data_IF_126742634550
#
_entry.id   IF_126742634550
#
_cell.length_a   1.000
_cell.length_b   1.000
_cell.length_c   1.000
_cell.angle_alpha   90.00
_cell.angle_beta   90.00
_cell.angle_gamma   90.00
#
_symmetry.space_group_name_H-M   'P 1'
#
loop_
_entity.id
_entity.type
_entity.pdbx_description
1 polymer ?
#
# COMPACT_ATOMS: atom_id res chain seq x y z
N UNK A 1 37.62 -9.15 -18.25
CA UNK A 1 36.77 -9.70 -17.67
C UNK A 1 35.72 -9.27 -17.83
N UNK A 2 34.72 -10.01 -18.40
CA UNK A 2 33.71 -9.25 -18.71
C UNK A 2 33.20 -8.11 -17.99
N UNK A 3 32.65 -7.55 -17.74
CA UNK A 3 31.77 -6.89 -16.78
C UNK A 3 30.36 -7.05 -17.39
N UNK A 4 29.99 -7.86 -16.35
CA UNK A 4 28.54 -8.10 -16.09
C UNK A 4 27.76 -7.00 -15.65
N UNK A 5 26.14 -6.69 -15.83
CA UNK A 5 25.75 -5.88 -15.20
C UNK A 5 25.14 -6.42 -13.98
N UNK A 6 25.46 -7.16 -13.31
CA UNK A 6 25.58 -8.18 -12.05
C UNK A 6 26.22 -7.85 -10.87
N UNK A 7 27.78 -8.25 -11.44
CA UNK A 7 28.88 -7.58 -10.56
C UNK A 7 28.68 -6.05 -10.73
N UNK A 8 28.37 -5.57 -11.72
CA UNK A 8 28.76 -4.14 -11.36
C UNK A 8 27.31 -3.36 -10.35
N UNK A 9 26.27 -4.31 -10.43
CA UNK A 9 25.43 -3.75 -9.23
C UNK A 9 25.82 -4.22 -8.23
N UNK A 10 26.58 -5.38 -7.82
CA UNK A 10 26.79 -6.16 -6.61
C UNK A 10 28.15 -4.66 -5.85
N UNK A 11 28.62 -4.41 -7.08
CA UNK A 11 30.20 -3.75 -6.85
C UNK A 11 30.00 -2.46 -6.18
N UNK A 12 28.88 -1.81 -6.30
CA UNK A 12 28.33 -0.62 -6.34
C UNK A 12 28.66 0.59 -7.62
N UNK A 13 28.75 -0.37 -8.60
CA UNK A 13 30.00 0.50 -9.93
C UNK A 13 28.57 1.05 -10.65
N UNK A 14 28.13 2.16 -10.53
CA UNK A 14 26.38 2.64 -10.93
C UNK A 14 26.82 3.03 -12.23
N UNK A 15 28.13 3.52 -12.42
CA UNK A 15 28.55 4.24 -13.53
C UNK A 15 28.44 3.42 -14.79
N UNK A 16 29.39 2.06 -14.23
CA UNK A 16 29.46 0.92 -15.19
C UNK A 16 27.60 0.34 -15.65
N UNK A 17 26.62 0.50 -14.75
CA UNK A 17 25.15 -0.15 -15.23
C UNK A 17 24.64 0.87 -15.77
N UNK A 18 25.00 2.22 -15.93
CA UNK A 18 24.19 3.42 -16.44
C UNK A 18 25.14 3.07 -18.21
N UNK A 19 26.09 3.29 -18.14
CA UNK A 19 27.14 2.87 -19.38
C UNK A 19 26.30 1.98 -20.16
N UNK A 20 26.04 0.52 -19.60
CA UNK A 20 25.70 -1.16 -19.88
C UNK A 20 24.29 -0.86 -20.72
N UNK A 21 23.24 0.05 -19.97
CA UNK A 21 22.07 0.04 -20.06
C UNK A 21 21.72 1.09 -21.01
N UNK A 22 22.92 2.50 -21.10
CA UNK A 22 23.22 3.57 -22.51
C UNK A 22 23.00 2.79 -23.99
N UNK A 23 24.34 1.44 -23.50
CA UNK A 23 24.53 1.18 -24.50
C UNK A 23 23.69 0.25 -25.58
N UNK A 24 22.91 -0.13 -24.87
CA UNK A 24 21.38 -1.12 -25.36
C UNK A 24 22.26 -2.36 -25.15
N UNK A 25 22.90 -2.82 -24.36
CA UNK A 25 23.00 -4.30 -24.07
C UNK A 25 22.45 -4.56 -23.65
N UNK A 26 22.01 -4.05 -22.46
CA UNK A 26 20.90 -4.48 -21.42
C UNK A 26 19.51 -3.46 -21.01
N UNK A 27 18.98 -3.94 -20.32
CA UNK A 27 17.34 -3.06 -20.36
C UNK A 27 17.32 -3.21 -18.56
N UNK A 28 16.52 -1.95 -18.03
CA UNK A 28 16.20 -2.49 -16.52
C UNK A 28 15.33 -3.49 -16.45
N UNK A 29 15.01 -3.90 -17.13
CA UNK A 29 14.25 -5.67 -16.75
C UNK A 29 15.08 -6.89 -17.58
N UNK A 30 16.44 -6.79 -17.81
CA UNK A 30 16.73 -7.62 -18.24
C UNK A 30 16.79 -8.38 -16.74
N UNK A 31 16.89 -9.89 -17.03
CA UNK A 31 17.34 -10.90 -16.38
C UNK A 31 18.29 -11.74 -16.23
N UNK A 32 19.07 -12.47 -15.67
CA UNK A 32 19.68 -13.39 -15.57
C UNK A 32 19.25 -14.75 -15.20
N UNK A 33 19.97 -15.53 -15.08
CA UNK A 33 19.56 -16.83 -15.17
C UNK A 33 18.30 -17.38 -14.29
N UNK A 34 18.57 -16.67 -12.88
CA UNK A 34 17.70 -16.94 -11.81
C UNK A 34 16.55 -15.68 -12.31
N UNK A 35 16.32 -15.01 -13.00
CA UNK A 35 15.38 -14.13 -13.27
C UNK A 35 15.60 -13.05 -12.55
N UNK A 36 16.88 -12.56 -11.82
CA UNK A 36 17.41 -11.88 -11.28
C UNK A 36 17.68 -10.63 -11.97
N UNK A 37 17.47 -9.26 -11.32
CA UNK A 37 17.26 -7.95 -11.97
C UNK A 37 17.98 -6.84 -11.57
N UNK A 38 18.44 -6.04 -12.49
CA UNK A 38 19.52 -4.96 -11.59
C UNK A 38 18.83 -4.22 -10.24
N UNK A 39 17.30 -4.18 -11.02
CA UNK A 39 16.53 -3.61 -9.64
C UNK A 39 16.61 -4.52 -8.21
N UNK A 40 16.11 -5.98 -8.04
CA UNK A 40 16.52 -6.28 -7.51
C UNK A 40 18.00 -6.26 -6.86
N UNK A 41 19.35 -6.23 -7.35
CA UNK A 41 20.62 -6.25 -6.67
C UNK A 41 20.51 -4.38 -5.85
N UNK A 42 20.01 -3.73 -7.08
CA UNK A 42 19.89 -2.48 -6.35
C UNK A 42 19.10 -2.02 -5.00
N UNK A 43 18.01 -3.47 -4.73
CA UNK A 43 16.97 -2.89 -3.90
C UNK A 43 17.86 -3.81 -2.56
N UNK A 44 18.71 -4.93 -2.90
CA UNK A 44 19.30 -5.54 -1.78
C UNK A 44 20.23 -4.87 -1.34
N UNK A 45 21.36 -4.15 -2.03
CA UNK A 45 22.35 -3.53 -1.61
C UNK A 45 21.93 -1.95 -0.88
N UNK A 46 20.66 -1.65 -1.13
CA UNK A 46 19.86 -0.59 -0.65
C UNK A 46 20.40 0.98 -1.78
N UNK A 47 20.71 0.98 -2.97
CA UNK A 47 21.18 1.57 -3.93
C UNK A 47 20.52 2.33 -4.45
N UNK A 48 19.38 3.58 -3.58
CA UNK A 48 18.80 3.84 -4.00
C UNK A 48 19.03 4.62 -5.68
N UNK A 49 19.94 5.46 -5.30
CA UNK A 49 20.30 6.38 -7.01
C UNK A 49 20.64 5.04 -8.24
N UNK A 50 20.58 4.07 -7.69
CA UNK A 50 20.52 3.51 -9.08
C UNK A 50 19.15 2.64 -9.19
N UNK A 51 18.29 2.75 -8.27
CA UNK A 51 16.86 2.07 -8.33
C UNK A 51 16.62 3.22 -8.90
N UNK A 52 16.11 4.07 -8.55
CA UNK A 52 15.50 5.62 -9.50
C UNK A 52 16.01 5.60 -10.80
N UNK A 53 16.83 5.37 -10.94
CA UNK A 53 17.50 5.17 -12.40
C UNK A 53 16.92 4.15 -13.22
N UNK A 54 16.87 3.13 -12.88
CA UNK A 54 16.25 1.78 -13.35
C UNK A 54 15.01 2.01 -13.75
N UNK A 55 14.31 2.61 -12.92
CA UNK A 55 13.10 3.06 -12.98
C UNK A 55 12.62 3.88 -14.17
N UNK A 56 13.09 5.17 -13.68
CA UNK A 56 13.51 6.07 -14.98
C UNK A 56 13.58 5.63 -16.44
N UNK A 57 14.28 4.46 -16.67
CA UNK A 57 14.60 3.25 -17.79
C UNK A 57 13.46 2.14 -17.94
N UNK A 58 12.59 2.84 -17.54
CA UNK A 58 11.34 1.62 -18.36
C UNK A 58 11.08 0.42 -16.79
N UNK A 59 12.40 0.27 -15.71
CA UNK A 59 12.07 -0.68 -15.19
C UNK A 59 10.71 -1.28 -14.40
N UNK A 60 10.18 -1.91 -14.17
CA UNK A 60 9.03 -2.43 -13.40
C UNK A 60 9.11 -3.16 -12.04
N UNK A 61 8.99 -1.95 -11.15
CA UNK A 61 9.25 -2.35 -9.66
C UNK A 61 8.28 -3.42 -9.16
N UNK A 62 7.61 -3.82 -9.67
CA UNK A 62 6.80 -5.27 -9.13
C UNK A 62 7.96 -6.45 -10.11
N UNK A 63 8.51 -6.41 -10.91
CA UNK A 63 9.12 -7.52 -11.53
C UNK A 63 9.52 -8.51 -10.48
N UNK A 64 9.08 -10.08 -11.24
CA UNK A 64 9.46 -10.82 -10.00
C UNK A 64 10.62 -11.50 -10.94
N UNK A 65 11.73 -12.39 -9.74
CA UNK A 65 12.77 -13.51 -10.38
C UNK A 65 11.65 -14.81 -10.34
N UNK A 66 12.17 -15.60 -10.42
CA UNK A 66 12.47 -17.19 -10.41
C UNK A 66 11.80 -17.49 -9.82
N UNK A 67 12.19 -17.06 -8.25
CA UNK A 67 11.19 -17.32 -7.16
C UNK A 67 10.26 -16.84 -6.45
N UNK A 68 9.79 -15.66 -7.58
CA UNK A 68 8.62 -14.87 -7.64
C UNK A 68 9.18 -13.72 -6.51
N UNK A 69 9.80 -13.37 -6.26
CA UNK A 69 10.18 -12.58 -5.24
C UNK A 69 10.35 -11.18 -6.25
N UNK A 70 9.62 -9.75 -5.84
CA UNK A 70 9.89 -8.68 -5.98
C UNK A 70 11.12 -7.77 -5.47
N UNK A 71 11.36 -6.88 -5.90
CA UNK A 71 12.88 -6.18 -5.56
C UNK A 71 12.58 -5.98 -4.15
N UNK A 72 11.07 -5.47 -3.54
CA UNK A 72 10.63 -5.30 -2.42
C UNK A 72 11.01 -6.61 -1.92
N UNK A 73 10.74 -7.42 -2.08
CA UNK A 73 11.29 -8.74 -1.01
C UNK A 73 12.78 -9.03 -0.73
N UNK A 74 13.48 -8.59 -1.55
CA UNK A 74 15.09 -8.13 -1.31
C UNK A 74 15.66 -7.36 -0.59
N UNK A 75 14.34 -6.35 -0.65
CA UNK A 75 14.75 -5.01 0.32
C UNK A 75 15.34 -4.92 2.16
N UNK A 76 16.58 -4.96 2.43
CA UNK A 76 16.70 -5.09 3.90
C UNK A 76 16.92 -3.42 4.17
N UNK A 77 16.50 -2.39 3.52
CA UNK A 77 16.59 -1.11 3.68
C UNK A 77 15.11 -0.38 3.69
N UNK A 78 14.86 -0.14 5.40
CA UNK A 78 14.05 1.25 4.98
C UNK A 78 13.40 2.15 4.47
N UNK A 79 14.50 2.97 3.93
CA UNK A 79 14.82 3.94 2.76
C UNK A 79 14.76 3.36 1.32
N UNK A 80 14.51 2.50 1.31
CA UNK A 80 14.54 1.63 -0.11
C UNK A 80 13.00 1.33 -0.08
N UNK A 81 12.53 0.66 0.60
CA UNK A 81 11.12 0.41 0.82
C UNK A 81 10.20 1.61 0.38
N UNK A 82 10.82 2.62 1.19
CA UNK A 82 9.86 3.86 1.05
C UNK A 82 10.15 4.54 -0.41
N UNK A 83 11.21 4.48 -1.08
CA UNK A 83 11.07 4.86 -1.71
C UNK A 83 10.44 3.20 -3.30
N UNK A 84 10.55 2.28 -3.17
CA UNK A 84 9.76 1.56 -3.89
C UNK A 84 8.08 1.95 -4.13
N UNK A 85 7.48 2.32 -2.63
CA UNK A 85 6.34 2.28 -1.86
C UNK A 85 5.92 3.50 -2.40
N UNK A 86 6.01 4.60 -1.73
CA UNK A 86 6.07 6.06 -1.68
C UNK A 86 5.68 6.25 -3.06
N UNK A 87 6.93 6.16 -3.78
CA UNK A 87 7.44 7.32 -4.65
C UNK A 87 6.81 6.86 -6.47
N UNK A 88 6.96 5.01 -6.22
CA UNK A 88 6.72 4.25 -7.20
C UNK A 88 5.67 3.40 -7.42
N UNK A 89 4.81 3.38 -6.12
CA UNK A 89 4.08 2.67 -5.81
C UNK A 89 3.89 1.09 -6.22
N UNK A 90 5.30 0.56 -6.08
CA UNK A 90 5.48 -0.84 -5.51
C UNK A 90 4.03 -1.89 -4.98
N UNK A 91 3.87 -2.97 -5.14
CA UNK A 91 2.99 -3.47 -4.43
C UNK A 91 3.17 -4.41 -3.64
N UNK A 92 3.03 -3.97 -2.38
CA UNK A 92 4.04 -5.05 -1.30
C UNK A 92 3.39 -6.12 -0.54
N UNK A 93 2.15 -6.30 -2.28
CA UNK A 93 0.80 -7.31 -1.61
C UNK A 93 1.44 -9.03 -2.53
N UNK A 94 2.60 -8.73 -3.51
CA UNK A 94 2.63 -10.01 -4.11
C UNK A 94 2.96 -10.82 -3.32
N UNK A 95 3.12 -12.18 -3.73
CA UNK A 95 3.44 -13.19 -3.03
C UNK A 95 4.58 -14.10 -3.96
N UNK A 96 5.13 -14.19 -3.42
CA UNK A 96 6.41 -15.24 -4.00
C UNK A 96 6.13 -16.65 -3.92
N UNK A 97 6.69 -17.59 -4.54
CA UNK A 97 6.41 -19.07 -4.71
C UNK A 97 6.43 -19.74 -3.47
N UNK A 98 6.77 -19.32 -2.33
CA UNK A 98 6.35 -19.93 -1.15
C UNK A 98 4.86 -19.35 -0.46
N UNK A 99 4.43 -18.27 -1.51
CA UNK A 99 3.08 -17.40 -0.44
C UNK A 99 3.36 -16.68 0.29
N UNK A 100 4.70 -16.30 0.75
CA UNK A 100 4.96 -14.70 1.06
C UNK A 100 4.66 -13.98 0.43
N UNK A 101 4.13 -12.47 0.84
CA UNK A 101 4.69 -11.23 0.85
C UNK A 101 6.22 -10.52 0.91
N UNK A 102 6.48 -9.39 0.90
CA UNK A 102 7.44 -9.08 1.71
C UNK A 102 7.85 -8.91 2.53
N UNK A 103 6.57 -8.48 3.61
CA UNK A 103 6.78 -8.46 4.99
C UNK A 103 7.07 -9.77 5.91
N UNK A 104 6.25 -10.74 4.54
CA UNK A 104 6.32 -12.65 5.79
C UNK A 104 7.75 -13.08 5.47
N UNK A 105 8.04 -12.25 4.37
CA UNK A 105 10.03 -13.18 3.64
C UNK A 105 10.42 -12.73 5.10
N UNK A 106 10.68 -11.06 5.44
CA UNK A 106 11.49 -10.47 6.18
C UNK A 106 11.86 -11.33 7.58
N UNK A 107 9.97 -11.49 8.06
CA UNK A 107 10.05 -12.00 9.41
C UNK A 107 10.54 -13.28 9.59
N UNK A 108 11.03 -13.93 8.29
CA UNK A 108 12.10 -15.09 8.55
C UNK A 108 13.39 -14.79 9.11
N UNK A 109 13.67 -13.57 8.60
CA UNK A 109 15.46 -13.22 8.89
C UNK A 109 15.67 -12.35 9.56
N UNK A 110 14.28 -11.33 10.57
CA UNK A 110 14.20 -10.82 11.33
C UNK A 110 15.72 -10.08 11.80
N UNK A 111 16.55 -9.37 10.81
CA UNK A 111 17.14 -8.14 10.62
C UNK A 111 17.18 -7.08 10.69
N UNK A 112 15.82 -6.54 10.20
CA UNK A 112 15.44 -5.21 10.41
C UNK A 112 14.16 -5.10 10.73
N UNK A 113 13.91 -4.60 11.84
CA UNK A 113 12.69 -4.25 12.68
C UNK A 113 12.05 -3.07 12.82
N UNK A 114 12.71 -1.73 12.28
CA UNK A 114 11.92 -0.74 11.34
C UNK A 114 11.27 -0.89 10.17
N UNK A 115 11.94 -1.88 9.33
CA UNK A 115 11.09 -2.30 8.19
C UNK A 115 10.24 -3.03 7.93
N UNK A 116 10.47 -4.12 8.98
CA UNK A 116 9.08 -4.76 9.37
C UNK A 116 7.86 -3.87 10.29
N UNK A 117 8.10 -2.41 10.81
CA UNK A 117 7.47 -2.21 11.51
C UNK A 117 6.39 -1.13 10.85
N UNK A 118 7.06 -0.82 9.79
CA UNK A 118 6.99 0.17 8.41
C UNK A 118 5.83 -0.55 7.34
N UNK A 119 5.87 -2.15 6.97
CA UNK A 119 5.77 -2.38 6.59
C UNK A 119 4.52 -3.18 7.00
N UNK A 120 4.54 -3.49 7.71
CA UNK A 120 3.51 -3.77 9.15
C UNK A 120 2.52 -2.38 9.67
N UNK A 121 2.80 -1.85 9.71
CA UNK A 121 1.95 -0.27 9.29
C UNK A 121 1.37 0.16 8.48
N UNK A 122 1.97 -0.13 7.20
CA UNK A 122 0.82 -0.24 5.86
C UNK A 122 -0.03 -1.39 5.87
N UNK A 123 0.18 -2.71 6.71
CA UNK A 123 -0.55 -3.44 6.37
C UNK A 123 -1.65 -3.36 7.22
N UNK A 124 -1.44 -2.66 8.42
CA UNK A 124 -2.68 -2.30 9.60
C UNK A 124 -3.19 -1.21 9.15
N UNK A 125 -2.60 -0.28 8.74
CA UNK A 125 -3.48 1.01 7.80
C UNK A 125 -4.39 0.09 7.09
N UNK A 126 -4.37 -0.82 6.29
CA UNK A 126 -5.20 -1.68 5.35
C UNK A 126 -5.72 -2.76 6.20
N UNK A 127 -5.47 -2.95 7.65
CA UNK A 127 -6.23 -4.32 8.45
C UNK A 127 -6.59 -3.62 9.34
N UNK A 128 -6.76 -2.51 9.69
CA UNK A 128 -7.94 -1.69 10.73
C UNK A 128 -8.82 -1.27 9.74
N UNK A 129 -8.17 -1.37 8.31
CA UNK A 129 -9.71 -1.72 7.42
C UNK A 129 -10.29 -2.86 7.20
N UNK A 130 -10.38 -3.85 8.44
CA UNK A 130 -11.03 -4.84 8.63
C UNK A 130 -12.60 -4.35 8.42
N UNK A 131 -12.81 -3.09 8.54
CA UNK A 131 -13.47 -1.76 7.98
C UNK A 131 -12.84 -1.33 6.95
N UNK A 132 -13.03 -1.82 5.59
CA UNK A 132 -13.03 -1.53 3.91
C UNK A 132 -11.70 -0.21 3.82
N UNK A 133 -10.48 -0.49 2.91
CA UNK A 133 -9.98 0.05 2.28
C UNK A 133 -10.70 0.35 0.89
N UNK A 134 -11.67 0.89 0.46
CA UNK A 134 -11.96 1.77 -1.01
C UNK A 134 -10.89 2.31 -1.17
N UNK A 135 -10.26 2.29 -2.25
CA UNK A 135 -8.83 3.06 -2.68
C UNK A 135 -9.41 4.57 -2.79
N UNK A 136 -9.43 5.75 -2.13
CA UNK A 136 -9.41 6.95 -2.59
C UNK A 136 -8.87 7.44 -4.13
N UNK A 137 -9.36 6.57 -5.16
CA UNK A 137 -9.26 7.09 -6.83
C UNK A 137 -10.46 8.39 -6.86
N UNK A 138 -9.71 9.59 -7.34
CA UNK A 138 -11.03 10.12 -7.74
C UNK A 138 -12.07 10.51 -8.94
N UNK A 139 -12.46 9.08 -9.06
CA UNK A 139 -13.36 8.35 -9.47
C UNK A 139 -14.40 7.53 -8.69
N UNK A 140 -15.05 8.34 -7.53
CA UNK A 140 -15.41 7.31 -6.33
C UNK A 140 -16.88 6.96 -6.60
N UNK A 141 -17.25 6.15 -7.47
CA UNK A 141 -18.64 5.77 -7.36
C UNK A 141 -18.94 5.15 -6.70
N UNK A 142 -19.86 6.59 -6.00
CA UNK A 142 -20.43 6.12 -4.29
C UNK A 142 -21.66 4.63 -4.83
N UNK A 143 -21.56 3.80 -3.60
CA UNK A 143 -22.11 2.23 -3.67
C UNK A 143 -24.00 2.97 -3.88
N UNK A 144 -24.32 1.98 -5.04
CA UNK A 144 -25.71 2.28 -4.87
C UNK A 144 -26.46 1.58 -3.91
N UNK A 145 -28.17 1.80 -4.11
CA UNK A 145 -28.67 1.00 -3.21
C UNK A 145 -28.52 -0.08 -3.03
N UNK A 146 -28.41 -1.00 -4.03
CA UNK A 146 -28.17 -2.16 -3.87
C UNK A 146 -27.08 -2.79 -3.31
N UNK A 147 -25.69 -2.29 -3.19
CA UNK A 147 -24.61 -2.63 -2.74
C UNK A 147 -24.73 -2.16 -0.95
N UNK A 148 -25.55 -0.93 -1.14
CA UNK A 148 -25.67 -0.56 0.44
C UNK A 148 -26.87 -1.55 0.56
N UNK A 149 -27.78 -2.33 0.52
CA UNK A 149 -28.60 -3.59 0.62
C UNK A 149 -27.72 -4.80 1.11
N UNK A 150 -27.27 -5.16 0.29
CA UNK A 150 -26.95 -6.39 0.51
C UNK A 150 -25.52 -6.08 1.56
N UNK A 151 -24.90 -4.88 1.86
CA UNK A 151 -24.17 -4.73 3.49
C UNK A 151 -25.10 -5.00 4.31
N UNK A 152 -26.03 -4.36 4.74
CA UNK A 152 -27.42 -4.27 5.81
C UNK A 152 -27.53 -5.70 5.85
N UNK A 153 -28.19 -6.72 4.99
CA UNK A 153 -28.52 -7.87 5.01
C UNK A 153 -27.65 -8.67 5.27
N UNK A 154 -25.71 -8.68 5.14
CA UNK A 154 -25.10 -9.06 5.52
C UNK A 154 -24.29 -9.10 6.99
N UNK A 155 -24.94 -8.08 7.61
CA UNK A 155 -24.43 -7.11 9.07
C UNK A 155 -24.89 -8.28 10.42
N UNK A 156 -24.00 -9.25 11.01
CA UNK A 156 -24.97 -9.88 12.05
C UNK A 156 -25.17 -9.06 13.62
N UNK A 157 -26.12 -9.50 13.93
CA UNK A 157 -26.65 -8.52 15.47
C UNK A 157 -25.74 -7.95 16.58
N UNK A 158 -24.73 -8.70 16.29
CA UNK A 158 -23.57 -8.51 17.27
C UNK A 158 -22.60 -7.53 17.05
N UNK A 159 -22.92 -6.07 16.41
CA UNK A 159 -22.00 -5.60 15.91
C UNK A 159 -22.13 -4.54 16.90
N UNK A 160 -21.28 -3.78 16.97
CA UNK A 160 -20.46 -2.49 18.07
C UNK A 160 -22.11 -1.45 18.35
N UNK A 161 -22.94 -0.88 19.36
CA UNK A 161 -23.76 -0.31 19.58
C UNK A 161 -23.76 0.85 18.50
N UNK A 162 -22.84 1.73 18.04
CA UNK A 162 -22.25 2.52 16.85
C UNK A 162 -22.29 2.12 15.48
N UNK A 163 -22.71 0.98 15.13
CA UNK A 163 -22.84 0.25 13.69
C UNK A 163 -24.48 0.13 13.99
N UNK A 164 -24.77 -0.52 14.98
CA UNK A 164 -26.24 -0.47 15.66
C UNK A 164 -27.30 0.37 14.98
N UNK A 165 -26.58 1.63 15.57
CA UNK A 165 -27.05 2.90 15.30
C UNK A 165 -27.09 3.44 13.66
N UNK A 166 -26.18 3.56 12.91
CA UNK A 166 -25.90 3.66 11.56
C UNK A 166 -26.43 2.40 10.91
N UNK A 167 -26.75 1.22 11.37
CA UNK A 167 -27.61 0.29 10.47
C UNK A 167 -29.10 0.95 9.97
N UNK A 168 -29.51 1.36 12.02
CA UNK A 168 -30.77 2.14 11.82
C UNK A 168 -31.44 3.23 10.95
N UNK A 169 -30.24 3.66 10.71
CA UNK A 169 -30.58 5.27 10.01
C UNK A 169 -30.62 4.65 8.56
N UNK A 170 -29.70 3.88 7.92
CA UNK A 170 -29.94 3.56 6.67
C UNK A 170 -30.89 2.54 6.22
N UNK A 171 -31.45 1.97 7.31
CA UNK A 171 -33.10 1.44 7.16
C UNK A 171 -33.67 1.98 7.08
N UNK A 172 -33.85 3.77 7.92
CA UNK A 172 -35.15 4.44 7.49
C UNK A 172 -34.92 5.27 6.43
N UNK A 173 -34.08 5.31 5.75
CA UNK A 173 -33.48 5.78 4.38
C UNK A 173 -34.10 4.85 3.48
N UNK A 174 -34.04 3.81 3.40
CA UNK A 174 -34.62 2.80 2.49
C UNK A 174 -35.86 2.16 2.55
N UNK A 175 -36.26 2.61 4.19
CA UNK A 175 -38.00 2.19 4.08
C UNK A 175 -39.08 3.33 3.77
N UNK A 176 -38.70 4.44 3.66
CA UNK A 176 -39.48 6.03 3.28
C UNK A 176 -40.52 5.31 1.84
N UNK A 177 -41.52 5.17 2.12
CA UNK A 177 -42.47 4.57 1.03
C UNK A 177 -42.55 5.83 0.15
N UNK A 178 -42.12 7.35 0.44
CA UNK A 178 -43.01 8.44 0.34
C UNK A 178 -42.19 8.87 -1.43
N UNK A 179 -40.67 8.34 -1.42
CA UNK A 179 -39.39 8.56 -2.07
C UNK A 179 -39.13 7.64 -3.43
N UNK A 180 -39.00 8.20 -4.32
CA UNK A 180 -38.63 7.32 -5.36
C UNK A 180 -37.04 6.21 -5.30
N UNK A 181 -36.91 4.99 -6.24
CA UNK A 181 -35.49 4.70 -5.76
C UNK A 181 -34.49 5.47 -5.86
N UNK A 182 -34.37 6.35 -7.18
CA UNK A 182 -33.30 7.28 -7.38
C UNK A 182 -33.25 8.25 -6.30
N UNK A 183 -34.11 9.20 -5.73
CA UNK A 183 -33.78 9.95 -4.45
C UNK A 183 -33.56 9.13 -2.80
N UNK A 184 -33.84 7.49 -2.70
CA UNK A 184 -33.08 7.07 -2.12
C UNK A 184 -31.62 6.82 -2.13
N UNK A 185 -31.40 6.07 -3.85
CA UNK A 185 -30.36 6.40 -3.63
C UNK A 185 -29.12 7.60 -3.41
N UNK A 186 -29.70 8.88 -3.72
CA UNK A 186 -29.22 10.26 -3.45
C UNK A 186 -28.87 10.25 -2.00
N UNK A 187 -29.60 9.58 -1.11
CA UNK A 187 -29.69 10.01 -0.01
C UNK A 187 -28.81 9.15 0.82
N UNK A 188 -28.91 8.01 0.43
CA UNK A 188 -27.50 6.84 0.90
C UNK A 188 -26.58 7.50 0.80
N UNK A 189 -25.99 8.02 -0.68
CA UNK A 189 -24.99 8.63 -1.05
C UNK A 189 -24.62 10.18 -0.19
N UNK A 190 -25.03 10.70 0.36
CA UNK A 190 -25.36 11.76 0.60
C UNK A 190 -24.89 11.20 2.66
N UNK A 191 -25.61 10.56 2.54
CA UNK A 191 -25.35 9.66 4.06
C UNK A 191 -24.11 8.86 4.12
N UNK A 192 -23.63 8.30 3.00
CA UNK A 192 -21.58 7.37 3.18
C UNK A 192 -20.66 8.84 3.38
N UNK A 193 -21.34 9.72 2.35
CA UNK A 193 -19.88 11.28 2.41
C UNK A 193 -20.34 11.92 3.13
N UNK A 194 -21.73 12.23 4.22
CA UNK A 194 -21.33 12.71 5.43
C UNK A 194 -20.49 12.20 6.84
N UNK A 195 -20.83 10.65 6.60
CA UNK A 195 -20.05 9.54 7.46
C UNK A 195 -18.63 9.46 7.32
N UNK A 196 -18.49 9.56 6.18
CA UNK A 196 -17.15 9.78 5.69
C UNK A 196 -15.90 10.94 5.91
N UNK A 197 -17.06 11.91 5.77
CA UNK A 197 -16.64 13.68 6.53
C UNK A 197 -16.37 13.92 7.71
N UNK A 198 -17.47 12.89 8.65
CA UNK A 198 -17.24 13.01 10.07
C UNK A 198 -16.15 12.31 10.56
N UNK A 199 -15.68 10.92 9.69
CA UNK A 199 -14.83 10.55 10.31
C UNK A 199 -13.40 11.08 10.19
N UNK A 200 -13.77 11.69 9.00
CA UNK A 200 -11.95 12.56 8.60
C UNK A 200 -12.06 13.65 9.71
N UNK A 201 -13.02 14.05 9.99
CA UNK A 201 -13.02 14.89 11.57
C UNK A 201 -12.48 14.64 12.87
N UNK A 202 -13.16 13.25 12.91
CA UNK A 202 -12.62 12.95 14.07
C UNK A 202 -11.50 12.80 14.62
N UNK A 203 -10.66 12.11 13.19
CA UNK A 203 -9.25 11.69 12.88
C UNK A 203 -8.64 13.50 13.27
N UNK A 204 -8.41 14.06 12.36
CA UNK A 204 -8.42 15.55 13.23
C UNK A 204 -8.44 15.95 13.82
N UNK A 205 -9.32 15.65 14.78
CA UNK A 205 -9.93 16.48 16.28
C UNK A 205 -8.96 15.44 17.70
N UNK A 206 -8.73 14.66 17.10
CA UNK A 206 -7.76 13.44 17.83
C UNK A 206 -6.49 14.13 17.53
N UNK A 207 -5.90 14.50 16.67
CA UNK A 207 -4.53 15.11 16.74
C UNK A 207 -3.85 16.47 17.67
N UNK A 208 -5.48 17.02 17.45
CA UNK A 208 -5.26 18.32 18.47
C UNK A 208 -5.43 18.08 19.78
N UNK A 209 -6.04 17.09 20.73
CA UNK A 209 -6.30 16.42 21.87
C UNK A 209 -4.75 15.72 22.44
N UNK A 210 -4.00 15.92 21.84
CA UNK A 210 -2.55 15.21 21.98
C UNK A 210 -1.69 16.19 22.25
N UNK A 211 -1.82 17.52 21.63
CA UNK A 211 -0.65 18.44 21.83
C UNK A 211 -1.08 19.47 23.24
N UNK A 212 -2.02 19.28 24.01
CA UNK A 212 -2.43 20.29 25.07
C UNK A 212 -1.67 19.36 26.13
N UNK A 213 -0.77 18.36 26.78
CA UNK A 213 -0.38 17.94 27.48
C UNK A 213 0.92 17.80 27.90
N UNK A 214 1.85 18.69 26.92
CA UNK A 214 3.24 18.44 27.98
C UNK A 214 3.69 19.85 27.82
N UNK A 215 2.84 20.74 28.19
CA UNK A 215 3.46 22.18 28.63
C UNK A 215 3.70 22.90 30.56
N UNK A 216 2.96 21.52 31.48
CA UNK A 216 2.98 21.75 32.55
C UNK A 216 4.31 20.80 33.51
N UNK A 217 5.41 20.92 33.23
CA UNK A 217 6.56 19.94 34.06
C UNK A 217 8.05 20.95 33.85
N UNK A 218 8.01 22.23 34.11
CA UNK A 218 9.35 22.78 34.39
C UNK A 218 8.97 23.61 35.41
N UNK A 219 9.01 23.68 36.63
CA UNK A 219 9.25 24.62 37.94
C UNK A 219 9.87 23.52 38.65
#
# INVERSE_FOLDING_TARGET
MSTNIWIATADDKRDVVKSLIETGRFTANSKDANGYTPMHAAASYGNNDLLEYLILKGGDVNIQDNDGDTPLHHTESLATAKLLIEKNNADYTVRNSDGQTALEALLDDNDSPELIQYLQSLQTNTSARGSLPLPLNENMSLPNGEEVKMYLSGLREEDSPELTKRRQELEQIMTQADISESEKDEQLKMYVMNALSQNIQGIKGEEDASTDHMSKKRR
#
